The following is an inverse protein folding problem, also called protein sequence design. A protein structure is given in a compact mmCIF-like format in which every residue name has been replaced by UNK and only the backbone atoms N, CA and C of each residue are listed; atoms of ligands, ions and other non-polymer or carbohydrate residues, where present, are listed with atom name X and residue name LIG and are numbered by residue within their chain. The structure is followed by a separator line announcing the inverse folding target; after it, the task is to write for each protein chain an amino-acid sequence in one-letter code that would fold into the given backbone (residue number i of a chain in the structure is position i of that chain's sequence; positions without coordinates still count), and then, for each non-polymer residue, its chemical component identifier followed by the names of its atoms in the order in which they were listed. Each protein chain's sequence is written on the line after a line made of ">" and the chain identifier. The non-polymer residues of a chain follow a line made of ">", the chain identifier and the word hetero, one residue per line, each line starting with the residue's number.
data_IF_986404714213
#
_entry.id   IF_986404714213
#
_cell.length_a   1.000
_cell.length_b   1.000
_cell.length_c   1.000
_cell.angle_alpha   90.00
_cell.angle_beta   90.00
_cell.angle_gamma   90.00
#
_symmetry.space_group_name_H-M   'P 1'
#
loop_
_entity.id
_entity.type
_entity.pdbx_description
1 polymer ?
#
# COMPACT_ATOMS: atom_id res chain seq x y z
N UNK A 1 22.18 -62.03 -24.52
CA UNK A 1 21.08 -61.32 -24.23
C UNK A 1 20.80 -62.10 -22.75
N UNK A 2 20.80 -61.55 -21.27
CA UNK A 2 20.14 -60.11 -21.14
C UNK A 2 20.68 -58.98 -20.58
N UNK A 3 19.64 -57.41 -20.72
CA UNK A 3 19.84 -56.50 -19.74
C UNK A 3 19.94 -56.51 -18.34
N UNK A 4 20.80 -55.72 -17.68
CA UNK A 4 20.33 -55.87 -16.25
C UNK A 4 20.82 -53.71 -16.05
N UNK A 5 19.63 -53.03 -15.54
CA UNK A 5 19.70 -51.20 -15.33
C UNK A 5 20.55 -51.54 -13.98
N UNK A 6 21.49 -50.74 -14.26
CA UNK A 6 22.61 -50.43 -12.74
C UNK A 6 21.92 -48.69 -12.66
N UNK A 7 20.71 -48.64 -12.23
CA UNK A 7 20.38 -47.56 -11.64
C UNK A 7 20.71 -47.51 -10.13
N UNK A 8 21.82 -47.78 -9.74
CA UNK A 8 22.05 -47.47 -8.22
C UNK A 8 22.30 -46.07 -7.69
N UNK A 9 21.93 -45.32 -7.17
CA UNK A 9 21.88 -44.18 -6.14
C UNK A 9 20.79 -44.43 -6.10
N UNK A 10 19.92 -44.92 -5.23
CA UNK A 10 18.58 -44.75 -4.44
C UNK A 10 19.39 -45.31 -2.44
N UNK A 11 19.70 -44.15 -2.24
CA UNK A 11 19.44 -43.97 -0.92
C UNK A 11 20.10 -43.10 0.13
N UNK A 12 18.96 -42.18 1.01
CA UNK A 12 18.54 -41.25 1.71
C UNK A 12 18.47 -39.96 0.76
N UNK A 13 16.93 -40.38 0.59
CA UNK A 13 15.90 -39.48 1.39
C UNK A 13 14.77 -39.97 1.50
N UNK A 14 14.37 -39.93 2.54
CA UNK A 14 13.00 -39.94 3.58
C UNK A 14 13.25 -40.29 5.21
N UNK A 15 13.23 -38.93 6.10
CA UNK A 15 12.83 -39.19 6.84
C UNK A 15 10.83 -38.56 7.07
N UNK A 16 10.41 -39.56 7.45
CA UNK A 16 8.85 -38.86 7.64
C UNK A 16 8.78 -37.49 8.51
N UNK A 17 8.34 -36.68 8.24
CA UNK A 17 7.90 -35.50 9.02
C UNK A 17 6.39 -35.10 8.55
N UNK A 18 5.50 -35.38 9.70
CA UNK A 18 4.54 -35.06 9.39
C UNK A 18 4.38 -33.21 9.63
N UNK A 19 3.30 -33.37 8.60
CA UNK A 19 2.84 -31.74 8.27
C UNK A 19 2.32 -31.15 9.82
N UNK A 20 3.06 -31.15 10.87
CA UNK A 20 2.26 -30.59 11.92
C UNK A 20 2.23 -28.68 11.68
N UNK A 21 0.96 -28.07 11.62
CA UNK A 21 0.72 -26.45 11.33
C UNK A 21 1.70 -26.26 13.07
N UNK A 22 3.15 -25.88 12.44
CA UNK A 22 3.12 -25.32 13.94
C UNK A 22 2.86 -23.71 13.54
N UNK A 23 2.05 -22.82 14.66
CA UNK A 23 1.81 -21.71 14.00
C UNK A 23 3.09 -20.82 14.97
N UNK A 24 3.58 -20.15 14.14
CA UNK A 24 5.03 -19.53 15.39
C UNK A 24 4.39 -19.08 16.50
N UNK A 25 5.05 -19.61 17.17
CA UNK A 25 5.18 -18.31 18.63
C UNK A 25 5.65 -18.01 18.99
N UNK A 26 5.25 -16.79 18.41
CA UNK A 26 5.49 -15.59 19.50
C UNK A 26 5.92 -15.06 20.33
N UNK A 27 7.06 -14.45 20.96
CA UNK A 27 6.99 -14.23 21.99
C UNK A 27 6.37 -13.08 22.67
N UNK A 28 5.05 -13.64 23.65
CA UNK A 28 4.38 -12.31 24.14
C UNK A 28 5.04 -11.68 25.46
N UNK A 29 5.82 -10.62 24.89
CA UNK A 29 6.68 -9.42 25.56
C UNK A 29 5.38 -8.86 26.21
N UNK A 30 5.28 -8.59 27.34
CA UNK A 30 4.20 -8.51 28.34
C UNK A 30 4.42 -6.67 28.16
N UNK A 31 3.69 -5.73 28.00
CA UNK A 31 3.90 -4.59 27.45
C UNK A 31 3.41 -3.47 27.00
N UNK A 32 3.10 -3.97 25.79
CA UNK A 32 2.77 -3.35 24.61
C UNK A 32 0.84 -3.95 24.24
N UNK A 33 0.08 -3.57 24.01
CA UNK A 33 -1.08 -3.52 23.16
C UNK A 33 -0.49 -3.90 21.25
N UNK A 34 -0.94 -5.13 21.16
CA UNK A 34 -0.34 -5.21 19.34
C UNK A 34 -1.49 -4.40 19.09
N UNK A 35 -0.18 -3.66 18.53
CA UNK A 35 -1.05 -2.52 17.26
C UNK A 35 -1.46 -3.21 16.20
N UNK A 36 -2.94 -3.20 15.93
CA UNK A 36 -3.92 -3.82 15.16
C UNK A 36 -3.28 -2.97 14.41
N UNK A 37 -2.23 -2.88 13.42
CA UNK A 37 -2.37 -2.16 11.87
C UNK A 37 -3.51 -2.20 11.15
N UNK A 38 -4.00 -1.49 10.78
CA UNK A 38 -5.01 -1.31 9.96
C UNK A 38 -4.04 -1.61 7.98
N UNK A 39 -5.48 -2.08 7.81
CA UNK A 39 -4.94 -2.90 6.49
C UNK A 39 -4.71 -1.26 5.47
N UNK A 40 -4.89 -0.28 6.03
CA UNK A 40 -4.88 0.71 5.13
C UNK A 40 -4.15 1.97 5.58
N UNK A 41 -3.99 3.07 5.10
CA UNK A 41 -3.18 4.02 4.84
C UNK A 41 -4.26 5.19 5.65
N UNK A 42 -4.23 5.79 6.41
CA UNK A 42 -5.53 6.68 6.75
C UNK A 42 -5.50 7.75 6.43
N UNK A 43 -6.12 9.04 5.61
CA UNK A 43 -6.51 10.65 4.91
C UNK A 43 -5.41 11.23 5.61
N UNK A 44 -5.71 11.05 7.33
CA UNK A 44 -4.57 12.24 8.48
C UNK A 44 -3.69 11.87 8.22
N UNK A 45 -2.87 10.75 8.15
CA UNK A 45 -1.75 10.26 8.53
C UNK A 45 -1.07 10.76 6.86
N UNK A 46 -1.57 9.89 5.91
CA UNK A 46 -0.98 10.39 4.44
C UNK A 46 -0.95 12.10 4.06
N UNK A 47 -1.58 13.00 4.57
CA UNK A 47 -1.74 13.83 4.70
C UNK A 47 -0.31 14.80 5.65
N UNK A 48 -0.53 14.25 6.74
CA UNK A 48 0.77 14.44 7.72
C UNK A 48 2.28 14.11 6.98
N UNK A 49 2.13 13.38 5.97
CA UNK A 49 3.71 12.14 5.75
C UNK A 49 3.70 13.61 4.38
N UNK A 50 2.84 14.47 3.61
CA UNK A 50 2.78 15.20 2.97
C UNK A 50 3.29 16.58 2.87
N UNK A 51 3.13 16.84 4.21
CA UNK A 51 3.20 18.20 4.40
C UNK A 51 4.47 18.07 5.38
N UNK A 52 4.88 17.31 5.56
CA UNK A 52 6.26 17.25 6.17
C UNK A 52 7.48 17.50 5.49
N UNK A 53 8.64 18.45 5.49
CA UNK A 53 9.78 19.02 5.20
C UNK A 53 11.05 17.99 4.47
N UNK A 54 10.65 17.13 5.01
CA UNK A 54 12.15 15.43 5.03
C UNK A 54 11.71 15.49 3.66
N UNK A 55 12.88 15.54 3.06
CA UNK A 55 13.27 14.81 1.25
C UNK A 55 12.58 13.32 1.64
N UNK A 56 12.74 12.53 2.22
CA UNK A 56 11.90 10.97 2.38
C UNK A 56 10.75 10.62 2.35
N UNK A 57 10.09 11.80 3.17
CA UNK A 57 8.74 12.12 3.36
C UNK A 57 7.83 12.50 1.82
N UNK A 58 8.54 13.33 1.51
CA UNK A 58 8.46 14.32 0.53
C UNK A 58 8.13 13.40 -0.56
N UNK A 59 9.62 12.57 -1.22
CA UNK A 59 9.68 11.70 -2.40
C UNK A 59 8.47 10.33 -1.89
N UNK A 60 8.27 9.84 -1.04
CA UNK A 60 7.57 8.73 -0.76
C UNK A 60 5.86 9.66 -0.64
N UNK A 61 5.05 10.96 -0.13
CA UNK A 61 4.34 11.43 -1.12
C UNK A 61 3.63 11.47 -2.06
N UNK A 62 5.11 12.04 -3.26
CA UNK A 62 5.07 12.26 -4.54
C UNK A 62 4.83 10.63 -5.06
N UNK A 63 5.04 9.68 -4.87
CA UNK A 63 5.08 8.09 -5.34
C UNK A 63 3.52 7.48 -5.06
N UNK A 64 3.31 8.29 -3.84
CA UNK A 64 2.08 7.80 -3.28
C UNK A 64 0.32 8.27 -4.38
N UNK A 65 0.56 10.11 -4.49
CA UNK A 65 -0.43 10.62 -4.98
C UNK A 65 -0.47 9.95 -6.39
N UNK A 66 0.78 9.94 -7.09
CA UNK A 66 1.01 9.85 -8.77
C UNK A 66 0.28 8.23 -8.75
N UNK A 67 0.68 7.07 -7.71
CA UNK A 67 -0.24 5.72 -7.67
C UNK A 67 -1.56 5.75 -8.14
N UNK A 68 -1.86 6.72 -6.75
CA UNK A 68 -3.25 6.99 -6.67
C UNK A 68 -4.22 8.14 -8.39
N UNK A 69 -3.34 9.20 -8.85
CA UNK A 69 -3.84 9.12 -9.61
C UNK A 69 -3.48 8.44 -10.92
N UNK A 70 -2.79 7.56 -11.29
CA UNK A 70 -2.52 6.58 -12.16
C UNK A 70 -3.47 5.38 -12.35
N UNK A 71 -4.22 5.20 -11.21
CA UNK A 71 -5.42 3.80 -11.18
C UNK A 71 -6.59 4.73 -11.27
N UNK A 72 -6.60 6.29 -11.28
CA UNK A 72 -8.19 6.76 -11.38
C UNK A 72 -8.02 6.92 -12.98
N UNK A 73 -7.20 7.27 -13.87
CA UNK A 73 -6.79 7.74 -15.25
C UNK A 73 -6.87 6.16 -15.76
N UNK A 74 -6.26 4.80 -15.46
CA UNK A 74 -6.28 3.76 -15.65
C UNK A 74 -7.61 2.98 -15.82
N UNK A 75 -8.82 3.60 -14.36
CA UNK A 75 -10.21 3.29 -13.86
C UNK A 75 -10.63 3.85 -14.95
N UNK A 76 -10.50 5.25 -15.98
CA UNK A 76 -11.12 6.20 -16.59
C UNK A 76 -12.14 6.74 -15.78
N UNK A 77 -11.97 7.08 -14.82
CA UNK A 77 -12.74 7.66 -13.42
C UNK A 77 -12.03 9.06 -13.96
N UNK A 78 -11.28 9.62 -13.42
CA UNK A 78 -10.35 11.15 -13.96
C UNK A 78 -9.83 10.87 -15.04
N UNK A 79 -10.01 12.26 -15.43
CA UNK A 79 -9.15 13.27 -16.83
C UNK A 79 -7.64 13.54 -16.60
N UNK A 80 -6.55 13.18 -15.76
CA UNK A 80 -5.47 13.72 -15.43
C UNK A 80 -4.71 14.15 -16.48
N UNK A 81 -4.40 15.20 -16.67
CA UNK A 81 -3.46 15.18 -17.69
C UNK A 81 -1.84 14.73 -17.28
N UNK A 82 -0.98 14.44 -18.62
CA UNK A 82 0.20 14.05 -18.05
C UNK A 82 1.26 15.37 -17.57
N UNK A 83 0.97 16.53 -17.99
CA UNK A 83 1.63 17.68 -17.65
C UNK A 83 1.35 18.05 -15.97
N UNK A 84 0.50 17.04 -15.59
CA UNK A 84 0.35 17.58 -13.94
C UNK A 84 1.65 16.99 -13.29
N UNK A 85 1.97 17.81 -12.05
CA UNK A 85 3.09 17.78 -11.26
C UNK A 85 2.28 17.04 -9.62
N UNK A 86 3.55 16.29 -9.46
CA UNK A 86 3.36 15.64 -8.10
C UNK A 86 2.66 16.98 -7.22
N UNK A 87 3.60 17.90 -7.17
CA UNK A 87 3.08 18.74 -6.42
C UNK A 87 1.06 19.42 -6.29
N UNK A 88 0.84 19.57 -7.51
CA UNK A 88 -0.10 19.89 -8.10
C UNK A 88 -1.26 18.72 -7.69
N UNK A 89 -0.98 17.31 -7.36
CA UNK A 89 -1.34 16.37 -7.14
C UNK A 89 -1.94 16.10 -5.46
N UNK A 90 -0.66 16.36 -4.53
CA UNK A 90 -0.74 16.60 -3.57
C UNK A 90 -1.52 18.09 -3.20
N UNK A 91 -1.51 18.74 -4.00
CA UNK A 91 -2.23 20.15 -3.61
C UNK A 91 -3.64 19.96 -4.48
N UNK A 92 -4.26 19.29 -4.92
CA UNK A 92 -5.60 18.58 -4.57
C UNK A 92 -6.00 17.01 -3.83
N UNK A 93 -5.02 16.61 -3.44
CA UNK A 93 -5.80 15.68 -2.18
C UNK A 93 -5.63 15.93 -0.89
N UNK A 94 -4.34 16.99 -0.55
CA UNK A 94 -4.12 17.68 1.06
C UNK A 94 -4.33 18.92 1.01
N UNK A 95 -5.14 19.56 -0.32
CA UNK A 95 -5.37 20.74 0.53
C UNK A 95 -6.89 21.06 0.94
N UNK A 96 -7.86 20.18 0.62
CA UNK A 96 -9.05 20.28 1.53
C UNK A 96 -8.41 20.18 2.98
N UNK A 97 -8.03 19.60 3.01
CA UNK A 97 -7.24 19.08 4.80
C UNK A 97 -6.79 20.06 5.32
N UNK A 98 -5.73 20.88 4.68
CA UNK A 98 -5.26 22.58 4.97
C UNK A 98 -6.06 23.69 5.41
N UNK A 99 -7.43 23.54 4.61
CA UNK A 99 -8.37 24.20 4.60
C UNK A 99 -9.82 24.08 5.54
N UNK A 100 -9.74 22.73 5.42
CA UNK A 100 -10.66 22.55 6.57
C UNK A 100 -11.04 21.43 7.51
N UNK A 101 -11.11 21.50 8.49
CA UNK A 101 -10.60 20.52 9.49
C UNK A 101 -12.10 19.13 9.79
N UNK A 102 -12.25 19.11 8.33
CA UNK A 102 -13.62 17.90 8.46
C UNK A 102 -13.04 16.82 8.78
N UNK A 103 -13.15 16.48 10.38
CA UNK A 103 -12.12 15.42 11.36
C UNK A 103 -12.90 14.06 10.51
N UNK A 104 -13.85 13.67 10.04
CA UNK A 104 -14.31 12.62 9.20
C UNK A 104 -13.35 11.56 8.38
N UNK A 105 -13.07 12.78 7.48
CA UNK A 105 -12.34 12.86 6.44
C UNK A 105 -11.21 11.55 6.32
N UNK A 106 -10.32 12.34 7.75
CA UNK A 106 -8.77 11.63 8.32
C UNK A 106 -8.78 10.54 8.31
N UNK A 107 -10.24 9.55 8.66
CA UNK A 107 -9.96 8.45 9.52
C UNK A 107 -10.24 7.89 8.14
N UNK A 108 -10.73 7.84 7.05
CA UNK A 108 -11.08 7.49 5.75
C UNK A 108 -9.57 6.65 5.24
N UNK A 109 -9.82 5.68 4.45
CA UNK A 109 -8.63 5.43 3.52
C UNK A 109 -8.30 6.36 2.68
N UNK A 110 -7.02 6.73 2.71
CA UNK A 110 -6.12 7.91 1.97
C UNK A 110 -6.40 7.44 0.27
N UNK A 111 -6.34 6.34 -0.62
CA UNK A 111 -6.59 5.96 -1.36
C UNK A 111 -7.92 6.33 -1.89
N UNK A 112 -9.23 5.65 -1.13
CA UNK A 112 -10.49 6.22 -1.60
C UNK A 112 -11.01 7.98 -1.44
N UNK A 113 -10.19 8.64 0.19
CA UNK A 113 -10.19 10.09 -0.43
C UNK A 113 -9.47 10.60 -1.68
N UNK A 114 -8.44 9.95 -1.88
CA UNK A 114 -7.29 10.73 -3.48
C UNK A 114 -8.43 10.34 -4.64
N UNK A 115 -9.31 9.35 -4.73
CA UNK A 115 -9.91 8.87 -5.55
C UNK A 115 -11.18 9.95 -5.78
N UNK A 116 -11.61 10.31 -4.84
CA UNK A 116 -12.77 10.95 -5.07
C UNK A 116 -12.38 12.37 -5.12
N UNK A 117 -11.15 13.11 -4.55
CA UNK A 117 -10.79 14.29 -4.71
C UNK A 117 -10.13 14.25 -6.11
N UNK A 118 -9.94 13.70 -6.88
CA UNK A 118 -9.23 13.28 -8.54
C UNK A 118 -10.39 13.30 -9.15
N UNK A 119 -11.18 12.80 -8.80
CA UNK A 119 -12.72 12.55 -10.24
C UNK A 119 -13.07 13.90 -9.69
N UNK A 120 -13.32 14.45 -8.60
CA UNK A 120 -14.27 15.81 -8.47
C UNK A 120 -13.27 17.07 -9.49
N UNK A 121 -11.96 16.71 -9.12
CA UNK A 121 -10.97 17.76 -9.55
C UNK A 121 -10.40 17.80 -11.19
N UNK A 122 -10.58 16.61 -11.59
CA UNK A 122 -10.16 15.86 -12.98
C UNK A 122 -11.55 15.13 -13.84
N UNK A 123 -12.44 16.05 -13.71
CA UNK A 123 -13.60 15.12 -14.36
C UNK A 123 -13.14 15.35 -15.89
N UNK A 124 -13.92 14.03 -16.18
CA UNK A 124 -13.23 13.16 -17.89
C UNK A 124 -14.91 13.85 -18.42
N UNK A 125 -14.56 15.13 -19.09
CA UNK A 125 -16.12 15.60 -20.29
C UNK A 125 -16.12 14.62 -21.18
#
# INVERSE_FOLDING_TARGET
>A
MPRVNLALFMALIWPHTSFGAESPDFPVVHGRRPVVAEPFLRTGDAVALCLRRERQSQDYCNGLVRGYADYVVIRKKACIPATVTPQELVAVFAGPHVVVSTGYIDDLPAFETAVEMFISHFPCD
#
